data_IF_746654862301
#
_entry.id   IF_746654862301
#
_cell.length_a   1.000
_cell.length_b   1.000
_cell.length_c   1.000
_cell.angle_alpha   90.00
_cell.angle_beta   90.00
_cell.angle_gamma   90.00
#
_symmetry.space_group_name_H-M   'P 1'
#
loop_
_entity.id
_entity.type
_entity.pdbx_description
1 polymer ?
#
# COMPACT_ATOMS: atom_id res chain seq x y z
N UNK A 1 35.38 -17.31 12.49
CA UNK A 1 34.13 -16.97 13.05
C UNK A 1 34.46 -16.89 14.41
N UNK A 2 33.97 -15.67 14.85
CA UNK A 2 34.50 -15.37 15.84
C UNK A 2 32.39 -15.04 16.82
N UNK A 3 32.54 -15.64 17.57
CA UNK A 3 31.21 -16.20 18.56
C UNK A 3 31.16 -15.01 19.44
N UNK A 4 30.12 -14.01 19.45
CA UNK A 4 30.08 -13.14 20.08
C UNK A 4 28.85 -13.71 21.40
N UNK A 5 29.11 -14.19 22.50
CA UNK A 5 28.43 -15.08 23.74
C UNK A 5 27.96 -13.95 24.86
N UNK A 6 28.78 -12.78 25.07
CA UNK A 6 28.43 -12.00 25.72
C UNK A 6 26.77 -10.72 25.45
N UNK A 7 26.41 -10.53 23.89
CA UNK A 7 25.22 -10.40 23.84
C UNK A 7 24.25 -10.71 23.03
N UNK A 8 24.30 -12.57 23.13
CA UNK A 8 23.54 -13.51 22.91
C UNK A 8 22.32 -13.05 22.89
N UNK A 9 21.67 -13.52 24.04
CA UNK A 9 20.29 -13.31 24.31
C UNK A 9 19.95 -11.67 24.06
N UNK A 10 20.69 -10.56 23.84
CA UNK A 10 19.78 -9.62 23.20
C UNK A 10 20.05 -9.91 21.71
N UNK A 11 20.99 -10.47 20.91
CA UNK A 11 20.86 -10.55 19.49
C UNK A 11 20.02 -11.90 18.89
N UNK A 12 19.49 -12.58 19.81
CA UNK A 12 18.28 -13.56 19.77
C UNK A 12 17.08 -13.51 20.71
N UNK A 13 16.95 -12.69 21.58
CA UNK A 13 15.72 -11.73 21.82
C UNK A 13 15.02 -11.15 21.00
N UNK A 14 15.64 -10.04 19.71
CA UNK A 14 14.97 -10.10 18.64
C UNK A 14 14.47 -11.50 17.79
N UNK A 15 13.09 -11.16 17.79
CA UNK A 15 12.15 -12.46 17.00
C UNK A 15 12.62 -12.35 15.36
N UNK A 16 14.14 -11.78 14.94
CA UNK A 16 14.64 -11.59 13.44
C UNK A 16 13.67 -12.63 12.23
N UNK A 17 12.68 -13.52 12.68
CA UNK A 17 11.98 -14.30 11.57
C UNK A 17 10.60 -14.05 11.72
N UNK A 18 10.49 -13.31 12.59
CA UNK A 18 8.47 -12.90 11.99
C UNK A 18 8.33 -12.36 10.74
N UNK A 19 8.27 -13.31 9.97
CA UNK A 19 7.77 -12.99 8.71
C UNK A 19 6.49 -12.61 8.80
N UNK A 20 5.95 -11.49 7.93
CA UNK A 20 4.64 -11.43 8.09
C UNK A 20 3.49 -12.19 7.94
N UNK A 21 2.63 -11.95 8.74
CA UNK A 21 1.65 -12.94 8.89
C UNK A 21 1.00 -13.26 7.52
N UNK A 22 0.03 -14.13 7.25
CA UNK A 22 -0.39 -13.68 5.94
C UNK A 22 -2.00 -13.25 5.88
N UNK A 23 -2.37 -12.97 7.08
CA UNK A 23 -3.22 -11.83 7.09
C UNK A 23 -2.56 -10.10 6.51
N UNK A 24 -1.22 -10.15 7.36
CA UNK A 24 -0.44 -9.02 6.96
C UNK A 24 -0.52 -8.40 5.57
N UNK A 25 0.36 -9.64 4.96
CA UNK A 25 0.82 -9.79 3.49
C UNK A 25 -1.03 -9.42 2.49
N UNK A 26 -1.94 -10.33 2.97
CA UNK A 26 -3.12 -10.26 2.24
C UNK A 26 -3.69 -8.39 2.60
N UNK A 27 -3.46 -8.00 3.87
CA UNK A 27 -3.35 -6.58 3.95
C UNK A 27 -3.01 -5.61 2.63
N UNK A 28 -1.41 -6.11 2.77
CA UNK A 28 -0.85 -5.37 1.58
C UNK A 28 -1.01 -5.51 0.30
N UNK A 29 -1.50 -6.77 -0.07
CA UNK A 29 -2.37 -6.81 -1.56
C UNK A 29 -3.46 -6.48 -2.09
N UNK A 30 -4.41 -5.73 -0.54
CA UNK A 30 -5.38 -5.32 -0.74
C UNK A 30 -4.94 -3.81 -1.01
N UNK A 31 -3.79 -3.29 -0.82
CA UNK A 31 -3.23 -1.84 -1.24
C UNK A 31 -3.01 -1.53 -2.36
N UNK A 32 -2.57 -2.80 -2.60
CA UNK A 32 -1.79 -2.57 -4.19
C UNK A 32 -2.77 -1.92 -5.20
N UNK A 33 -4.16 -2.03 -5.52
CA UNK A 33 -5.16 -1.31 -6.28
C UNK A 33 -5.10 -0.01 -6.20
N UNK A 34 -4.92 0.76 -5.38
CA UNK A 34 -4.86 1.80 -4.57
C UNK A 34 -3.56 2.14 -5.04
N UNK A 35 -2.44 1.77 -4.69
CA UNK A 35 -0.87 2.72 -5.28
C UNK A 35 -0.97 2.13 -6.42
N UNK A 36 -1.89 1.30 -7.27
CA UNK A 36 -1.37 1.40 -8.90
C UNK A 36 -2.28 2.31 -9.87
N UNK A 37 -3.53 3.00 -9.06
CA UNK A 37 -4.01 4.18 -9.49
C UNK A 37 -3.75 5.43 -8.53
N UNK A 38 -2.51 5.51 -8.01
CA UNK A 38 -1.79 6.50 -7.82
C UNK A 38 -0.56 7.06 -8.19
N UNK A 39 0.01 5.33 -8.60
CA UNK A 39 0.65 5.69 -10.05
C UNK A 39 0.11 6.53 -11.36
N UNK A 40 -0.48 5.59 -11.65
CA UNK A 40 -1.12 5.80 -12.70
C UNK A 40 -1.69 7.66 -12.77
N UNK A 41 -1.84 8.17 -11.84
CA UNK A 41 -1.86 9.63 -12.09
C UNK A 41 -0.65 10.58 -11.74
N UNK A 42 0.47 9.97 -11.21
CA UNK A 42 1.53 10.39 -10.94
C UNK A 42 2.17 10.06 -12.89
N UNK A 43 2.04 8.99 -13.40
CA UNK A 43 2.38 8.98 -14.35
C UNK A 43 1.53 10.12 -15.60
N UNK A 44 0.25 10.41 -15.43
CA UNK A 44 -0.66 11.31 -16.50
C UNK A 44 0.32 12.71 -15.91
N UNK A 45 0.54 13.29 -14.90
CA UNK A 45 0.88 14.01 -14.57
C UNK A 45 2.50 14.56 -15.15
N UNK A 46 3.21 13.43 -14.75
CA UNK A 46 4.99 13.47 -15.38
C UNK A 46 4.95 13.72 -16.58
N UNK A 47 3.95 12.97 -17.28
CA UNK A 47 3.81 13.08 -18.79
C UNK A 47 3.50 14.75 -19.75
N UNK A 48 3.01 15.89 -18.98
CA UNK A 48 2.25 17.10 -18.87
C UNK A 48 3.11 17.69 -18.48
N UNK A 49 4.80 17.48 -17.75
CA UNK A 49 5.62 18.65 -17.31
C UNK A 49 6.07 19.49 -17.76
N UNK A 50 6.83 18.34 -19.13
CA UNK A 50 7.40 18.92 -19.89
C UNK A 50 6.76 20.02 -21.29
N UNK A 51 5.70 19.93 -21.20
CA UNK A 51 5.21 21.26 -22.07
C UNK A 51 3.53 22.07 -21.51
N UNK A 52 3.40 22.36 -22.27
CA UNK A 52 2.04 23.15 -22.13
C UNK A 52 1.05 22.01 -22.18
N UNK A 53 0.34 22.05 -20.79
CA UNK A 53 -0.87 20.79 -21.06
C UNK A 53 -2.34 21.09 -22.13
N UNK A 54 -2.36 20.18 -22.89
CA UNK A 54 -3.73 20.03 -23.93
C UNK A 54 -4.86 19.71 -23.11
N UNK A 55 -5.92 20.31 -23.83
CA UNK A 55 -7.24 19.92 -23.30
C UNK A 55 -7.09 18.62 -23.07
N UNK A 56 -7.09 17.92 -23.94
CA UNK A 56 -6.63 16.15 -23.66
C UNK A 56 -5.90 15.94 -22.41
N UNK A 57 -4.42 16.44 -22.30
CA UNK A 57 -4.07 16.46 -21.03
C UNK A 57 -4.56 16.52 -19.93
N UNK A 58 -5.81 17.58 -19.66
CA UNK A 58 -6.32 18.20 -18.64
C UNK A 58 -7.38 16.76 -18.74
N UNK A 59 -8.05 16.78 -19.52
CA UNK A 59 -8.86 15.44 -19.29
C UNK A 59 -8.54 14.08 -18.75
N UNK A 60 -7.02 13.58 -19.50
CA UNK A 60 -6.63 12.33 -18.68
C UNK A 60 -6.10 12.42 -16.90
N UNK A 61 -5.89 13.35 -16.78
CA UNK A 61 -5.35 14.06 -15.43
C UNK A 61 -6.35 13.55 -14.61
N UNK A 62 -7.75 14.44 -15.30
CA UNK A 62 -8.95 14.74 -14.36
C UNK A 62 -9.59 12.60 -13.77
N UNK A 63 -9.21 12.16 -15.47
CA UNK A 63 -10.03 10.97 -15.06
C UNK A 63 -9.31 10.04 -14.67
N UNK A 64 -7.49 10.24 -14.31
CA UNK A 64 -6.53 9.34 -13.42
C UNK A 64 -6.50 9.78 -11.97
N UNK A 65 -7.27 10.72 -11.66
CA UNK A 65 -7.58 11.62 -10.53
C UNK A 65 -8.69 10.92 -10.49
N UNK A 66 -9.80 10.58 -10.80
CA UNK A 66 -11.36 9.81 -10.05
C UNK A 66 -11.29 8.98 -10.04
N UNK A 67 -10.17 8.04 -10.91
CA UNK A 67 -10.13 6.36 -10.92
C UNK A 67 -8.93 6.05 -9.52
N UNK A 68 -8.06 6.90 -9.23
CA UNK A 68 -7.62 7.27 -7.72
C UNK A 68 -8.47 6.89 -6.31
N UNK A 69 -9.55 8.28 -6.74
CA UNK A 69 -9.90 8.77 -5.59
C UNK A 69 -10.85 7.66 -5.32
N UNK A 70 -11.62 6.70 -6.82
CA UNK A 70 -12.52 5.76 -6.26
C UNK A 70 -12.03 4.88 -5.76
N UNK A 71 -10.58 4.10 -5.74
CA UNK A 71 -9.65 2.81 -5.92
C UNK A 71 -9.42 3.08 -3.90
N UNK A 72 -9.09 4.46 -3.46
CA UNK A 72 -9.06 4.52 -2.46
C UNK A 72 -10.28 4.60 -1.43
N UNK A 73 -11.42 5.02 -1.94
CA UNK A 73 -12.75 4.83 -1.31
C UNK A 73 -13.21 3.45 -1.12
N UNK A 74 -12.84 2.05 -2.93
CA UNK A 74 -13.02 0.93 -2.53
C UNK A 74 -12.02 0.39 -1.25
N UNK A 75 -10.66 0.63 -0.92
CA UNK A 75 -9.95 0.19 -0.35
C UNK A 75 -10.16 0.36 1.61
N UNK A 76 -10.81 1.97 1.50
CA UNK A 76 -11.47 1.85 2.92
C UNK A 76 -12.60 1.43 3.33
N UNK A 77 -13.69 1.12 2.15
CA UNK A 77 -14.80 0.47 2.85
C UNK A 77 -14.60 -1.11 3.22
N UNK A 78 -13.21 -1.74 1.75
CA UNK A 78 -12.90 -3.07 2.43
C UNK A 78 -12.15 -3.03 3.93
N UNK A 79 -11.29 -2.21 4.34
CA UNK A 79 -10.75 -2.04 5.75
C UNK A 79 -11.85 -1.86 6.64
N UNK A 80 -13.29 -1.14 6.23
CA UNK A 80 -13.97 -1.32 6.76
C UNK A 80 -15.24 -2.32 7.72
N UNK A 81 -15.05 -2.78 6.46
CA UNK A 81 -16.04 -4.35 6.63
C UNK A 81 -15.27 -5.58 7.33
N UNK A 82 -13.66 -5.56 6.91
CA UNK A 82 -12.99 -6.22 7.95
C UNK A 82 -12.67 -6.28 9.34
N UNK A 83 -13.12 -4.60 9.78
CA UNK A 83 -12.65 -4.51 11.27
C UNK A 83 -13.76 -4.68 11.72
N UNK A 84 -15.32 -4.93 11.22
CA UNK A 84 -16.59 -4.91 11.52
C UNK A 84 -16.65 -6.69 11.67
N UNK A 85 -15.52 -7.90 11.85
CA UNK A 85 -15.65 -8.86 12.41
C UNK A 85 -14.98 -8.77 14.16
N UNK A 86 -15.85 -8.83 14.76
CA UNK A 86 -15.27 -9.04 15.89
C UNK A 86 -14.96 -10.23 16.37
N UNK A 87 -13.87 -10.88 16.93
CA UNK A 87 -13.36 -12.30 16.90
C UNK A 87 -14.50 -12.93 17.73
N UNK A 88 -14.36 -14.04 16.91
CA UNK A 88 -15.18 -15.56 17.44
C UNK A 88 -14.04 -16.10 18.44
N UNK A 89 -14.26 -15.39 19.63
CA UNK A 89 -13.58 -16.40 20.69
C UNK A 89 -14.63 -17.65 21.18
N UNK A 90 -13.37 -18.66 20.94
CA UNK A 90 -13.39 -20.46 21.19
C UNK A 90 -13.12 -20.25 22.76
#
# INVERSE_FOLDING_TARGET
>A
MNHIVTVQDAVTAFADFMEPTAAELDAIEQEMPAILADVDLLDAQIITLDRTPTELDTRRIRRARRRALAARVAQLNLNAAGASLPGGAA
#
